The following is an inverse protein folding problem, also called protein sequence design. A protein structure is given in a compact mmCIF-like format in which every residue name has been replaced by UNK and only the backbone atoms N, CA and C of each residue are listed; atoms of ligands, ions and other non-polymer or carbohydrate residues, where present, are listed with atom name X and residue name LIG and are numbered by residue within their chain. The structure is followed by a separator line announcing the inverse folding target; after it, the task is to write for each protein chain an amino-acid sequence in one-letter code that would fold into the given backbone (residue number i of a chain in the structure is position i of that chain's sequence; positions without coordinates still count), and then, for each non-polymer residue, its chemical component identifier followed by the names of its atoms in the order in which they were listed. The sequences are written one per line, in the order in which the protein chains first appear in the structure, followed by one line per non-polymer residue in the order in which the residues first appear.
data_IF_614681390547
#
_entry.id   IF_614681390547
#
_cell.length_a   1.000
_cell.length_b   1.000
_cell.length_c   1.000
_cell.angle_alpha   90.00
_cell.angle_beta   90.00
_cell.angle_gamma   90.00
#
_symmetry.space_group_name_H-M   'P 1'
#
loop_
_entity.id
_entity.type
_entity.pdbx_description
1 polymer ?
#
# COMPACT_ATOMS: atom_id res chain seq x y z
N UNK A 1 -12.74 -7.82 3.17
CA UNK A 1 -11.87 -6.70 3.27
C UNK A 1 -11.81 -5.35 3.68
N UNK A 2 -11.46 -4.93 4.70
CA UNK A 2 -12.09 -4.11 5.60
C UNK A 2 -10.59 -2.68 5.62
N UNK A 3 -11.09 -2.15 5.04
CA UNK A 3 -10.12 -0.55 4.79
C UNK A 3 -9.88 0.23 6.16
N UNK A 4 -10.49 0.08 7.15
CA UNK A 4 -10.37 0.52 8.41
C UNK A 4 -9.14 0.07 9.15
N UNK A 5 -8.84 -2.16 8.80
CA UNK A 5 -7.51 -2.34 9.15
C UNK A 5 -6.35 -1.72 8.73
N UNK A 6 -6.59 -1.62 7.40
CA UNK A 6 -5.46 -0.63 6.82
C UNK A 6 -4.83 0.85 7.38
N UNK A 7 -6.08 1.92 7.29
CA UNK A 7 -6.11 3.02 8.16
C UNK A 7 -5.53 2.74 9.37
N UNK A 8 -5.87 2.14 10.66
CA UNK A 8 -5.66 1.84 11.73
C UNK A 8 -3.75 1.35 11.93
N UNK A 9 -3.95 0.66 10.89
CA UNK A 9 -2.35 0.17 10.63
C UNK A 9 -1.44 1.43 10.23
N UNK A 10 -1.92 1.73 9.41
CA UNK A 10 -0.96 3.06 8.89
C UNK A 10 -0.61 4.80 10.28
N UNK A 11 -1.59 4.45 10.71
CA UNK A 11 -1.89 5.25 12.14
C UNK A 11 -0.93 4.49 13.00
N UNK A 12 -0.62 3.55 13.43
CA UNK A 12 -0.12 2.97 14.20
C UNK A 12 1.39 3.03 13.97
N UNK A 13 1.73 2.38 12.76
CA UNK A 13 2.77 2.76 11.74
C UNK A 13 3.31 3.86 11.87
N UNK A 14 3.02 5.24 12.11
CA UNK A 14 3.37 6.71 12.23
C UNK A 14 3.74 6.54 13.51
N UNK A 15 2.90 5.94 14.75
CA UNK A 15 3.13 6.34 15.97
C UNK A 15 4.45 5.36 16.34
N UNK A 16 5.05 4.49 16.05
CA UNK A 16 5.91 3.48 16.23
C UNK A 16 6.96 4.05 15.58
N UNK A 17 7.35 4.78 14.41
CA UNK A 17 7.93 5.73 13.65
C UNK A 17 8.51 6.68 14.69
N UNK A 18 7.17 7.65 15.24
CA UNK A 18 7.94 9.08 15.84
C UNK A 18 8.49 8.39 16.89
N UNK A 19 8.39 7.14 17.96
CA UNK A 19 8.70 6.75 19.07
C UNK A 19 10.19 6.32 18.85
N UNK A 20 10.24 5.56 17.43
CA UNK A 20 11.66 5.18 17.14
C UNK A 20 12.90 6.32 16.87
N UNK A 21 12.32 7.76 16.46
CA UNK A 21 12.89 8.46 16.13
C UNK A 21 13.33 9.20 17.23
N UNK A 22 12.83 9.22 18.47
CA UNK A 22 12.83 9.42 19.74
C UNK A 22 14.08 9.03 20.50
N UNK A 23 14.47 7.66 20.01
CA UNK A 23 15.07 6.70 20.59
C UNK A 23 16.39 6.70 19.44
N UNK A 24 16.48 7.73 18.37
CA UNK A 24 17.56 8.25 17.49
C UNK A 24 17.87 6.60 16.47
N UNK A 25 16.50 5.78 16.54
CA UNK A 25 16.42 5.11 15.01
C UNK A 25 16.41 5.40 13.87
N UNK A 26 16.79 5.91 13.01
CA UNK A 26 16.33 5.97 11.69
C UNK A 26 15.44 5.20 11.20
N UNK A 27 13.97 5.26 11.10
CA UNK A 27 12.91 4.46 10.58
C UNK A 27 12.34 5.30 9.42
N UNK A 28 12.91 5.18 7.93
CA UNK A 28 12.90 5.50 6.74
C UNK A 28 11.96 4.90 6.13
N UNK A 29 11.34 3.43 6.39
CA UNK A 29 10.75 2.67 5.08
C UNK A 29 9.55 2.28 6.34
N UNK A 30 8.37 1.98 5.27
CA UNK A 30 7.23 1.40 6.09
C UNK A 30 6.49 0.31 4.90
N UNK A 31 6.04 -0.62 5.63
CA UNK A 31 5.29 -1.79 4.75
C UNK A 31 4.06 -1.61 5.07
N UNK A 32 3.26 -1.57 3.98
CA UNK A 32 1.29 -1.46 3.76
C UNK A 32 1.24 -3.21 3.79
N UNK A 33 1.99 -4.06 3.86
CA UNK A 33 1.81 -5.55 3.44
C UNK A 33 0.72 -5.08 1.91
N UNK A 34 -0.16 -6.78 2.29
CA UNK A 34 -0.70 -7.56 0.89
C UNK A 34 -2.12 -7.11 1.03
N UNK A 35 -2.85 -8.30 0.75
CA UNK A 35 -4.31 -8.26 0.84
C UNK A 35 -5.35 -7.81 0.23
N UNK A 36 -4.71 -6.87 -1.06
CA UNK A 36 -5.74 -6.38 -2.21
C UNK A 36 -6.33 -7.63 -2.87
N UNK A 37 -7.83 -6.89 -3.28
CA UNK A 37 -8.55 -7.75 -4.02
C UNK A 37 -8.23 -7.48 -5.86
N UNK A 38 -7.81 -8.61 -6.23
CA UNK A 38 -7.27 -8.20 -8.05
C UNK A 38 -8.21 -9.31 -8.94
N UNK A 39 -9.66 -9.74 -8.18
CA UNK A 39 -10.50 -10.59 -9.03
C UNK A 39 -11.61 -10.00 -9.80
N UNK A 40 -11.84 -10.46 -11.42
CA UNK A 40 -13.13 -9.70 -11.93
C UNK A 40 -14.38 -9.63 -10.98
N UNK A 41 -14.96 -8.17 -11.39
CA UNK A 41 -15.92 -7.79 -10.51
C UNK A 41 -15.35 -7.08 -8.79
N UNK A 42 -14.28 -6.86 -8.73
CA UNK A 42 -13.70 -6.44 -7.03
C UNK A 42 -13.34 -4.67 -7.50
N UNK A 43 -12.99 -4.22 -8.46
CA UNK A 43 -13.13 -2.72 -8.85
C UNK A 43 -13.30 -1.75 -8.21
N UNK A 44 -14.48 -1.73 -7.83
CA UNK A 44 -14.68 -0.65 -6.75
C UNK A 44 -14.45 -0.60 -6.09
N UNK A 45 -14.36 -2.28 -5.13
CA UNK A 45 -14.42 -2.36 -3.82
C UNK A 45 -12.54 -2.03 -3.38
N UNK A 46 -11.94 -2.33 -4.39
CA UNK A 46 -10.29 -2.16 -4.44
C UNK A 46 -10.11 -0.17 -4.82
N UNK A 47 -11.10 -0.22 -5.60
CA UNK A 47 -10.96 1.94 -5.82
C UNK A 47 -11.33 2.40 -4.53
N UNK A 48 -12.05 1.41 -3.42
CA UNK A 48 -13.00 2.40 -2.51
C UNK A 48 -11.44 1.74 -1.36
N UNK A 49 -10.91 0.77 -1.26
CA UNK A 49 -9.60 0.93 -0.16
C UNK A 49 -8.71 1.49 -0.48
N UNK A 50 -8.35 1.46 -1.97
CA UNK A 50 -7.35 2.64 -1.97
C UNK A 50 -7.89 3.91 -1.90
N UNK A 51 -8.75 4.23 -2.08
CA UNK A 51 -8.82 6.00 -1.33
C UNK A 51 -8.86 5.41 -0.02
N UNK A 52 -9.25 5.28 0.89
CA UNK A 52 -9.07 5.40 2.12
C UNK A 52 -7.53 5.00 2.81
N UNK A 53 -6.53 4.08 1.69
CA UNK A 53 -5.32 4.23 2.32
C UNK A 53 -4.62 5.28 1.44
N UNK A 54 -5.07 5.93 0.71
CA UNK A 54 -4.11 7.06 0.46
C UNK A 54 -4.66 8.20 1.59
N UNK A 55 -5.93 8.54 1.90
CA UNK A 55 -6.59 9.61 2.95
C UNK A 55 -5.80 9.48 3.91
N UNK A 56 -5.46 8.39 4.70
CA UNK A 56 -4.39 7.79 5.85
C UNK A 56 -3.06 8.27 5.49
N UNK A 57 -2.73 7.43 4.58
CA UNK A 57 -1.06 8.04 4.06
C UNK A 57 -1.42 10.14 3.78
N UNK A 58 -2.24 10.55 3.16
CA UNK A 58 -1.98 11.93 3.07
C UNK A 58 -2.22 12.21 4.72
N UNK A 59 -2.59 12.10 5.37
CA UNK A 59 -2.92 12.21 6.72
C UNK A 59 -1.84 11.94 7.67
N UNK A 60 -1.06 10.89 7.70
CA UNK A 60 0.23 10.05 8.94
C UNK A 60 1.76 10.44 7.85
N UNK A 61 1.79 10.12 6.43
CA UNK A 61 2.88 10.19 5.95
C UNK A 61 2.90 11.11 4.48
N UNK A 62 3.09 12.56 5.00
CA UNK A 62 3.48 14.05 4.00
C UNK A 62 4.56 13.38 3.36
N UNK A 63 5.08 13.53 2.46
CA UNK A 63 6.14 13.46 1.62
C UNK A 63 7.31 14.00 1.91
N UNK A 64 7.00 15.18 3.30
CA UNK A 64 8.41 15.79 3.87
C UNK A 64 8.88 14.90 5.02
N UNK A 65 8.13 13.79 5.25
CA UNK A 65 8.22 12.78 6.19
C UNK A 65 9.67 11.66 6.08
N UNK A 66 9.95 11.53 5.38
CA UNK A 66 11.03 11.13 4.68
C UNK A 66 10.88 9.53 4.79
N UNK A 67 9.75 8.90 4.64
CA UNK A 67 9.71 7.56 5.18
C UNK A 67 9.01 7.04 3.42
N UNK A 68 9.64 5.99 3.00
CA UNK A 68 9.67 5.39 1.84
C UNK A 68 8.51 4.46 2.05
N UNK A 69 7.31 4.12 1.37
CA UNK A 69 6.23 3.32 1.29
C UNK A 69 6.23 1.97 0.58
N UNK A 70 5.93 0.81 1.06
CA UNK A 70 6.10 -0.08 -0.12
C UNK A 70 5.02 -1.26 0.27
N UNK A 71 4.35 -1.90 -0.54
CA UNK A 71 3.23 -2.75 -0.53
C UNK A 71 3.39 -4.10 -1.43
N UNK A 72 2.73 -5.16 -0.25
CA UNK A 72 3.39 -6.73 -1.50
C UNK A 72 2.06 -7.01 -2.07
N UNK A 73 1.27 -6.61 -3.05
CA UNK A 73 -0.01 -7.25 -3.80
C UNK A 73 0.05 -8.14 -4.19
N UNK A 74 0.44 -9.37 -3.92
CA UNK A 74 0.60 -10.49 -4.35
C UNK A 74 -0.76 -10.96 -5.06
N UNK A 75 -1.70 -11.26 -4.51
CA UNK A 75 -3.32 -11.76 -5.18
C UNK A 75 -3.57 -10.96 -6.20
N UNK A 76 -3.28 -9.80 -5.46
CA UNK A 76 -4.36 -8.68 -6.77
C UNK A 76 -3.61 -9.08 -8.06
N UNK A 77 -2.10 -9.51 -8.36
CA UNK A 77 -2.05 -9.88 -9.65
C UNK A 77 -2.10 -10.96 -10.14
N UNK A 78 -2.30 -12.21 -9.23
CA UNK A 78 -2.86 -13.22 -9.81
C UNK A 78 -4.00 -13.72 -9.91
N UNK A 79 -4.54 -13.09 -9.06
CA UNK A 79 -6.22 -13.25 -8.70
C UNK A 79 -6.94 -12.84 -10.65
N UNK A 80 -6.49 -12.07 -11.41
CA UNK A 80 -7.23 -12.77 -12.65
C UNK A 80 -6.30 -13.11 -13.97
N UNK A 81 -5.01 -13.45 -13.20
CA UNK A 81 -4.35 -14.41 -14.50
C UNK A 81 -4.92 -15.77 -14.19
N UNK A 82 -5.25 -16.15 -15.28
CA UNK A 82 -5.55 -17.52 -15.39
C UNK A 82 -4.61 -18.67 -15.48
N UNK A 83 -3.30 -18.66 -15.29
CA UNK A 83 -2.63 -19.25 -15.88
C UNK A 83 -1.14 -18.80 -14.57
N UNK A 84 -0.88 -20.02 -13.89
CA UNK A 84 0.07 -20.02 -13.05
C UNK A 84 1.83 -19.44 -13.24
N UNK A 85 2.08 -18.36 -12.67
CA UNK A 85 3.80 -18.11 -12.15
C UNK A 85 3.17 -17.06 -11.09
N UNK A 86 3.74 -17.25 -9.87
CA UNK A 86 4.19 -16.74 -8.66
C UNK A 86 5.42 -15.78 -8.95
N UNK A 87 5.18 -14.61 -9.06
CA UNK A 87 6.15 -13.40 -8.85
C UNK A 87 5.80 -12.57 -7.96
N UNK A 88 7.79 -12.66 -6.93
CA UNK A 88 7.30 -11.86 -6.12
C UNK A 88 7.68 -10.12 -6.78
N UNK A 89 6.26 -9.87 -6.64
CA UNK A 89 6.49 -7.84 -7.04
C UNK A 89 6.47 -7.15 -6.00
N UNK A 90 7.62 -6.56 -5.33
CA UNK A 90 8.00 -5.36 -4.72
C UNK A 90 7.70 -4.34 -5.42
N UNK A 91 6.59 -3.16 -4.72
CA UNK A 91 6.24 -2.42 -5.32
C UNK A 91 6.92 -0.84 -4.66
N UNK A 92 8.22 -0.28 -5.38
CA UNK A 92 8.47 0.99 -4.40
C UNK A 92 6.92 2.03 -5.04
N UNK A 93 6.86 2.70 -3.59
CA UNK A 93 6.11 4.38 -3.91
C UNK A 93 6.60 5.41 -2.65
N UNK A 94 6.53 5.89 -3.83
CA UNK A 94 7.52 7.53 -3.34
C UNK A 94 5.64 8.22 -3.20
N UNK A 95 5.79 8.65 -2.17
CA UNK A 95 4.65 9.59 -1.37
C UNK A 95 3.44 10.08 -2.72
N UNK A 96 3.94 10.46 -3.67
CA UNK A 96 2.72 10.38 -5.19
C UNK A 96 2.35 9.43 -5.95
N UNK A 97 0.97 9.30 -5.14
CA UNK A 97 -0.13 8.05 -5.37
C UNK A 97 0.32 7.04 -5.89
N UNK A 98 0.35 5.78 -4.99
CA UNK A 98 -0.16 4.42 -4.75
C UNK A 98 -0.36 4.15 -6.66
N UNK A 99 -0.94 4.37 -7.05
CA UNK A 99 -2.50 4.31 -7.94
C UNK A 99 -1.68 4.58 -9.66
N UNK A 100 -1.08 5.59 -9.70
CA UNK A 100 -0.66 6.02 -11.29
C UNK A 100 -0.15 4.84 -11.98
N UNK A 101 0.43 3.76 -11.27
CA UNK A 101 1.60 2.98 -12.17
C UNK A 101 0.39 1.28 -11.79
N UNK A 102 -0.24 1.20 -10.93
CA UNK A 102 -1.28 0.02 -11.18
C UNK A 102 -2.28 -0.09 -12.16
N UNK A 103 -2.48 1.36 -12.70
CA UNK A 103 -3.90 0.99 -14.00
C UNK A 103 -3.78 0.91 -15.15
N UNK A 104 -1.86 1.30 -15.24
CA UNK A 104 -1.24 1.30 -16.38
C UNK A 104 -1.14 -0.17 -17.05
N UNK A 105 -0.28 -1.06 -16.03
CA UNK A 105 -0.34 -2.88 -16.36
C UNK A 105 -1.33 -3.44 -16.50
N UNK A 106 -2.94 -3.22 -17.01
CA UNK A 106 -4.06 -3.85 -16.55
C UNK A 106 -4.48 -3.86 -18.79
N UNK A 107 -3.68 -3.20 -19.26
CA UNK A 107 -4.15 -2.86 -20.73
C UNK A 107 -3.06 -3.90 -21.17
N UNK A 108 -2.92 -5.55 -21.18
CA UNK A 108 -2.56 -6.43 -21.80
C UNK A 108 -3.14 -7.72 -21.82
#
# INVERSE_FOLDING_TARGET
MNSEAFVDTIRKARQIINHSNQLAFDMNLMDIDGGFLGNVGTDALFKALIAAINCALDKHFLSSCGVQIIAEPAYYYVASAENYLCWRVLFYLNCEKMFNKLSTNRML
#
